data_IF_360081493722
#
_entry.id   IF_360081493722
#
_cell.length_a   1.000
_cell.length_b   1.000
_cell.length_c   1.000
_cell.angle_alpha   90.00
_cell.angle_beta   90.00
_cell.angle_gamma   90.00
#
_symmetry.space_group_name_H-M   'P 1'
#
loop_
_entity.id
_entity.type
_entity.pdbx_description
1 polymer ?
#
# COMPACT_ATOMS: atom_id res chain seq x y z
N UNK A 1 -13.66 7.45 -11.53
CA UNK A 1 -14.98 7.25 -10.22
C UNK A 1 -13.44 6.17 -9.19
N UNK A 2 -12.59 6.49 -8.54
CA UNK A 2 -12.10 5.79 -7.86
C UNK A 2 -12.83 4.72 -7.14
N UNK A 3 -12.96 3.48 -7.05
CA UNK A 3 -13.32 2.38 -6.15
C UNK A 3 -12.38 2.71 -5.10
N UNK A 4 -13.26 3.55 -3.97
CA UNK A 4 -13.28 2.92 -2.31
C UNK A 4 -13.65 1.77 -2.03
N UNK A 5 -12.65 0.70 -2.03
CA UNK A 5 -13.12 -0.37 -1.62
C UNK A 5 -11.72 -1.27 -0.82
N UNK A 6 -10.56 -0.36 -0.82
CA UNK A 6 -9.46 -1.05 -0.38
C UNK A 6 -9.35 -1.62 1.33
N UNK A 7 -10.34 -1.25 2.18
CA UNK A 7 -10.04 -1.56 3.48
C UNK A 7 -11.09 -2.71 4.03
N UNK A 8 -12.16 -2.73 3.41
CA UNK A 8 -13.35 -3.73 3.95
C UNK A 8 -12.30 -5.42 3.55
N UNK A 9 -11.99 -5.64 2.18
CA UNK A 9 -11.68 -6.63 1.43
C UNK A 9 -10.75 -7.32 2.12
N UNK A 10 -9.59 -6.38 2.50
CA UNK A 10 -8.01 -7.02 3.51
C UNK A 10 -8.66 -7.16 4.90
N UNK A 11 -9.45 -6.35 5.24
CA UNK A 11 -9.79 -6.98 6.26
C UNK A 11 -10.72 -8.07 6.56
N UNK A 12 -11.40 -8.20 5.30
CA UNK A 12 -12.37 -9.60 5.58
C UNK A 12 -11.16 -11.32 5.19
N UNK A 13 -10.08 -10.82 4.27
CA UNK A 13 -9.21 -11.75 4.15
C UNK A 13 -8.13 -11.93 4.88
N UNK A 14 -7.87 -10.67 5.58
CA UNK A 14 -7.25 -10.74 6.64
C UNK A 14 -8.01 -11.46 8.31
N UNK A 15 -9.17 -11.58 8.12
CA UNK A 15 -10.28 -11.77 9.05
C UNK A 15 -10.40 -13.92 8.70
N UNK A 16 -10.70 -13.42 7.26
CA UNK A 16 -10.70 -15.17 6.86
C UNK A 16 -9.45 -16.25 7.38
N UNK A 17 -8.11 -15.71 6.91
CA UNK A 17 -7.10 -16.19 7.32
C UNK A 17 -6.78 -16.37 8.52
N UNK A 18 -7.08 -15.68 9.26
CA UNK A 18 -7.01 -15.85 11.21
C UNK A 18 -8.07 -16.53 11.73
N UNK A 19 -9.33 -16.38 11.68
CA UNK A 19 -10.08 -17.16 11.87
C UNK A 19 -9.77 -18.61 11.14
N UNK A 20 -9.48 -19.00 10.12
CA UNK A 20 -9.20 -20.15 9.89
C UNK A 20 -7.48 -20.60 10.73
N UNK A 21 -6.78 -20.22 10.98
CA UNK A 21 -6.06 -20.29 11.70
C UNK A 21 -5.86 -20.70 13.22
N UNK A 22 -7.52 -19.66 13.81
CA UNK A 22 -7.41 -20.03 15.27
C UNK A 22 -8.39 -21.17 15.40
N UNK A 23 -8.99 -21.20 14.28
CA UNK A 23 -10.10 -22.53 14.23
C UNK A 23 -9.12 -23.78 14.01
N UNK A 24 -8.19 -23.70 13.64
CA UNK A 24 -6.95 -24.54 12.88
C UNK A 24 -6.48 -25.03 13.75
N UNK A 25 -5.62 -24.16 15.05
CA UNK A 25 -5.02 -24.63 16.50
C UNK A 25 -6.25 -25.02 17.36
N UNK A 26 -6.93 -24.38 17.35
CA UNK A 26 -8.31 -25.09 18.11
C UNK A 26 -8.42 -26.49 17.53
N UNK A 27 -8.83 -27.09 16.98
CA UNK A 27 -8.99 -28.33 15.65
C UNK A 27 -7.73 -29.30 16.22
N UNK A 28 -6.64 -28.79 16.21
CA UNK A 28 -5.47 -29.54 16.32
C UNK A 28 -5.47 -29.84 18.46
N UNK A 29 -5.94 -28.67 18.69
CA UNK A 29 -5.87 -29.05 20.16
C UNK A 29 -6.58 -29.91 20.84
N UNK A 30 -7.94 -30.08 19.99
CA UNK A 30 -8.85 -31.16 19.96
C UNK A 30 -8.25 -32.47 19.55
N UNK A 31 -7.29 -32.48 18.37
CA UNK A 31 -7.14 -33.63 18.22
C UNK A 31 -5.99 -34.44 19.60
N UNK A 32 -4.86 -33.77 19.36
CA UNK A 32 -4.09 -33.89 20.45
C UNK A 32 -5.03 -34.46 22.13
N UNK A 33 -6.01 -33.63 22.38
CA UNK A 33 -6.77 -34.20 23.78
C UNK A 33 -7.44 -35.70 23.39
N UNK A 34 -7.43 -35.90 22.02
CA UNK A 34 -8.11 -37.26 21.40
C UNK A 34 -6.69 -38.63 21.98
N UNK A 35 -5.78 -38.12 21.17
CA UNK A 35 -4.73 -39.15 21.29
C UNK A 35 -3.47 -38.59 22.00
N UNK A 36 -4.33 -38.06 23.07
CA UNK A 36 -3.54 -38.47 25.16
C UNK A 36 -2.54 -37.37 25.19
N UNK A 37 -2.10 -36.58 24.11
CA UNK A 37 -0.74 -35.82 23.52
C UNK A 37 -1.04 -34.22 24.48
N UNK A 38 -1.58 -34.24 25.48
CA UNK A 38 -2.05 -33.21 25.76
C UNK A 38 -1.01 -32.19 26.87
N UNK A 39 -0.40 -32.83 27.41
CA UNK A 39 0.97 -32.78 28.71
C UNK A 39 1.85 -32.79 27.66
N UNK A 40 2.79 -31.56 27.75
CA UNK A 40 4.22 -32.14 27.81
C UNK A 40 4.94 -32.85 28.51
N UNK A 41 4.39 -33.27 29.77
CA UNK A 41 4.95 -34.04 30.51
C UNK A 41 4.28 -35.22 30.68
N UNK A 42 4.66 -36.81 29.71
CA UNK A 42 4.20 -37.69 29.22
C UNK A 42 2.97 -38.56 30.58
N UNK A 43 3.91 -38.45 31.86
CA UNK A 43 3.30 -39.15 33.13
C UNK A 43 2.49 -38.29 34.28
N UNK A 44 1.65 -37.23 33.97
CA UNK A 44 0.81 -36.22 35.20
C UNK A 44 -0.34 -35.01 34.05
N UNK A 45 -1.16 -35.97 33.81
CA UNK A 45 -2.47 -35.50 32.99
C UNK A 45 -2.93 -35.47 34.27
N UNK A 46 -2.80 -34.35 34.76
CA UNK A 46 -3.70 -33.63 36.23
C UNK A 46 -4.68 -33.07 36.13
N UNK A 47 -5.18 -33.13 34.39
CA UNK A 47 -6.35 -32.02 33.89
C UNK A 47 -7.45 -32.68 33.89
N UNK A 48 -8.75 -31.76 34.81
CA UNK A 48 -10.13 -32.63 34.97
C UNK A 48 -10.71 -31.91 32.96
N UNK A 49 -11.43 -32.50 32.34
CA UNK A 49 -11.61 -32.26 31.45
C UNK A 49 -12.39 -30.98 30.97
N UNK A 50 -13.17 -30.27 32.02
CA UNK A 50 -13.81 -29.33 31.93
C UNK A 50 -12.78 -28.21 31.91
N UNK A 51 -11.70 -27.89 32.71
CA UNK A 51 -10.57 -27.39 32.48
C UNK A 51 -9.92 -27.04 30.85
N UNK A 52 -9.81 -28.42 30.08
CA UNK A 52 -9.23 -28.53 28.89
C UNK A 52 -10.08 -28.00 28.22
N UNK A 53 -11.19 -27.91 28.24
CA UNK A 53 -11.91 -26.93 27.54
C UNK A 53 -12.22 -25.93 27.65
N UNK A 54 -12.23 -25.21 29.25
CA UNK A 54 -12.08 -24.04 29.14
C UNK A 54 -10.83 -23.05 28.61
N UNK A 55 -9.83 -23.65 29.17
CA UNK A 55 -8.43 -23.39 28.40
C UNK A 55 -8.34 -23.09 26.65
N UNK A 56 -9.03 -24.12 26.35
CA UNK A 56 -9.18 -23.82 25.09
C UNK A 56 -10.12 -22.47 24.31
N UNK A 57 -11.11 -22.39 24.90
CA UNK A 57 -12.13 -21.33 24.48
C UNK A 57 -11.21 -20.01 25.13
N UNK A 58 -10.71 -20.17 26.29
CA UNK A 58 -9.74 -19.40 26.33
C UNK A 58 -8.95 -18.62 25.59
N UNK A 59 -8.29 -19.28 24.78
CA UNK A 59 -7.02 -19.24 24.13
C UNK A 59 -8.11 -18.96 22.24
N UNK A 60 -8.50 -19.93 21.84
CA UNK A 60 -9.56 -19.39 21.18
C UNK A 60 -10.32 -17.70 21.14
N UNK A 61 -10.81 -17.56 22.50
CA UNK A 61 -10.91 -16.09 22.63
C UNK A 61 -9.41 -14.99 22.39
N UNK A 62 -8.60 -15.16 23.20
CA UNK A 62 -7.34 -14.42 23.26
C UNK A 62 -7.38 -14.33 21.36
N UNK A 63 -7.09 -15.25 20.68
CA UNK A 63 -6.75 -15.26 19.41
C UNK A 63 -7.74 -14.31 18.59
N UNK A 64 -8.76 -14.28 18.95
CA UNK A 64 -10.06 -13.32 17.94
C UNK A 64 -9.28 -12.12 18.97
N UNK A 65 -9.05 -11.76 19.76
CA UNK A 65 -8.87 -10.56 20.35
C UNK A 65 -7.83 -9.87 19.59
N UNK A 66 -6.54 -10.85 19.57
CA UNK A 66 -5.16 -10.49 19.15
C UNK A 66 -5.49 -9.66 17.70
N UNK A 67 -6.06 -10.20 16.70
CA UNK A 67 -6.54 -9.35 15.91
C UNK A 67 -6.60 -8.05 16.18
N UNK A 68 -7.72 -7.42 16.85
CA UNK A 68 -8.41 -6.05 17.33
C UNK A 68 -6.99 -5.34 18.40
N UNK A 69 -6.31 -6.32 19.18
CA UNK A 69 -5.71 -5.68 20.34
C UNK A 69 -4.61 -6.93 20.51
N UNK A 70 -3.53 -6.89 19.97
CA UNK A 70 -2.44 -7.60 19.97
C UNK A 70 -2.15 -7.56 21.42
N UNK A 71 -1.40 -6.58 21.85
CA UNK A 71 -1.01 -6.15 22.95
C UNK A 71 -1.82 -6.81 24.09
N UNK A 72 -2.81 -6.52 24.16
CA UNK A 72 -3.86 -6.98 24.80
C UNK A 72 -3.90 -8.71 25.18
N UNK A 73 -3.74 -9.12 23.90
CA UNK A 73 -3.74 -10.37 23.69
C UNK A 73 -2.95 -11.32 24.46
N UNK A 74 -1.85 -10.49 23.96
CA UNK A 74 -0.37 -11.26 24.15
C UNK A 74 -0.03 -11.02 26.03
N UNK A 75 -0.71 -10.02 26.34
CA UNK A 75 -0.56 -9.93 27.88
C UNK A 75 -1.69 -11.21 28.32
N UNK A 76 -2.56 -11.20 28.11
CA UNK A 76 -3.82 -12.32 28.13
C UNK A 76 -3.13 -13.51 28.27
N UNK A 77 -2.55 -13.53 26.92
CA UNK A 77 -1.82 -15.33 27.05
C UNK A 77 -0.58 -15.44 28.14
N UNK A 78 -0.09 -14.20 28.32
CA UNK A 78 0.93 -14.68 29.03
C UNK A 78 -0.06 -15.41 30.45
N UNK A 79 -0.68 -14.94 31.25
CA UNK A 79 -1.55 -15.05 31.92
C UNK A 79 -2.15 -16.35 32.32
N UNK A 80 -2.79 -16.77 31.11
CA UNK A 80 -3.31 -17.95 30.76
C UNK A 80 -2.07 -18.92 31.15
N UNK A 81 -1.17 -19.01 30.58
CA UNK A 81 0.00 -19.30 30.36
C UNK A 81 0.31 -19.77 31.92
N UNK A 82 0.93 -18.39 32.69
CA UNK A 82 1.03 -18.77 34.09
C UNK A 82 0.33 -19.65 34.77
N UNK A 83 -1.02 -19.44 34.51
CA UNK A 83 -2.32 -20.35 35.27
C UNK A 83 -2.18 -22.03 34.95
N UNK A 84 -1.58 -22.23 33.28
CA UNK A 84 -1.45 -23.62 33.35
C UNK A 84 -0.44 -24.02 34.13
N UNK A 85 0.50 -23.37 34.02
CA UNK A 85 2.05 -24.09 34.57
C UNK A 85 1.08 -24.68 36.24
N UNK A 86 0.48 -24.75 36.56
CA UNK A 86 0.30 -25.11 37.63
C UNK A 86 -0.70 -26.40 37.54
N UNK A 87 -0.89 -26.69 36.07
CA UNK A 87 -1.48 -28.39 36.05
C UNK A 87 -0.33 -28.95 35.14
N UNK A 88 0.76 -27.84 34.25
CA UNK A 88 1.73 -28.48 33.72
C UNK A 88 1.64 -27.87 32.69
N UNK A 89 2.48 -27.86 31.75
CA UNK A 89 2.45 -26.89 30.29
C UNK A 89 1.58 -27.82 29.14
N UNK A 90 0.68 -27.12 28.84
CA UNK A 90 0.12 -27.76 27.81
C UNK A 90 0.62 -27.49 26.52
N UNK A 91 0.56 -28.44 25.33
CA UNK A 91 1.09 -28.54 23.94
C UNK A 91 0.19 -27.34 23.11
N UNK A 92 -1.66 -27.31 23.29
CA UNK A 92 -2.31 -26.66 22.64
C UNK A 92 -2.05 -25.10 22.87
N UNK A 93 -1.50 -24.66 24.63
CA UNK A 93 -1.60 -22.85 24.29
C UNK A 93 -0.33 -22.69 23.73
N UNK A 94 1.07 -23.54 24.22
CA UNK A 94 2.14 -23.15 23.15
C UNK A 94 1.65 -23.09 22.01
N UNK A 95 1.16 -23.65 20.99
CA UNK A 95 0.70 -23.36 19.67
C UNK A 95 0.17 -22.46 19.32
N UNK A 96 -1.14 -21.96 20.41
CA UNK A 96 -1.99 -20.80 20.67
C UNK A 96 -1.22 -19.59 20.41
N UNK A 97 0.28 -19.66 21.44
CA UNK A 97 0.85 -18.65 21.58
C UNK A 97 1.98 -17.93 20.54
N UNK A 98 2.03 -19.50 19.66
CA UNK A 98 3.22 -19.35 18.83
C UNK A 98 2.30 -18.31 17.79
N UNK A 99 0.95 -18.15 17.56
CA UNK A 99 -0.16 -17.56 16.71
C UNK A 99 -0.22 -16.12 17.05
N UNK A 100 -0.33 -15.60 18.71
CA UNK A 100 -0.58 -15.00 18.99
C UNK A 100 0.91 -13.49 19.26
N UNK A 101 1.83 -14.73 19.10
CA UNK A 101 3.25 -13.79 18.68
C UNK A 101 3.34 -12.85 17.34
N UNK A 102 2.84 -14.28 16.44
CA UNK A 102 2.68 -13.75 14.93
C UNK A 102 2.21 -12.71 14.81
N UNK A 103 0.94 -12.42 15.42
CA UNK A 103 -0.06 -11.12 15.45
C UNK A 103 0.27 -9.90 15.79
N UNK A 104 1.34 -10.29 17.15
CA UNK A 104 1.57 -9.24 17.81
C UNK A 104 3.19 -8.65 17.11
N UNK A 105 3.54 -9.60 16.40
CA UNK A 105 4.82 -9.18 15.46
C UNK A 105 4.15 -8.80 14.30
N UNK A 106 3.37 -9.09 13.79
CA UNK A 106 3.04 -8.72 12.15
C UNK A 106 2.12 -7.51 12.07
N UNK A 107 0.64 -7.31 12.92
CA UNK A 107 0.10 -6.19 13.10
C UNK A 107 0.59 -5.01 14.37
N UNK A 108 0.96 -5.19 15.12
CA UNK A 108 1.24 -4.90 16.51
C UNK A 108 2.41 -3.36 16.63
N UNK A 109 2.80 -2.58 17.68
CA UNK A 109 3.88 -1.59 17.80
C UNK A 109 4.83 -2.31 17.58
N UNK A 110 6.02 -1.06 17.04
CA UNK A 110 7.44 -1.75 17.45
C UNK A 110 7.83 -1.61 18.73
N UNK A 111 7.17 -1.04 19.58
CA UNK A 111 7.25 -1.71 21.50
C UNK A 111 7.09 -2.81 21.59
N UNK A 112 5.94 -3.40 20.83
CA UNK A 112 5.08 -4.62 20.96
C UNK A 112 6.26 -5.66 20.58
N UNK A 113 6.79 -5.40 19.48
CA UNK A 113 7.99 -6.85 18.58
C UNK A 113 9.06 -6.51 19.54
N UNK A 114 9.37 -5.30 20.35
CA UNK A 114 10.50 -5.64 21.56
C UNK A 114 10.51 -5.99 22.59
N UNK A 115 8.79 -5.99 23.21
CA UNK A 115 8.61 -6.86 24.44
C UNK A 115 8.37 -8.37 23.97
N UNK A 116 7.89 -8.79 23.08
CA UNK A 116 7.49 -9.57 22.60
C UNK A 116 9.14 -10.72 22.19
N UNK A 117 9.69 -9.77 21.45
CA UNK A 117 11.35 -10.15 21.63
C UNK A 117 12.10 -10.78 22.65
N UNK A 118 12.27 -9.82 24.17
CA UNK A 118 12.43 -10.19 24.85
C UNK A 118 11.72 -11.33 25.60
N UNK A 119 10.44 -11.20 25.61
CA UNK A 119 9.53 -12.32 26.19
C UNK A 119 10.43 -13.67 25.48
N UNK A 120 9.95 -14.01 24.28
CA UNK A 120 10.93 -15.44 23.87
C UNK A 120 12.30 -15.40 24.06
N UNK A 121 12.82 -14.84 24.25
CA UNK A 121 14.27 -14.38 24.45
C UNK A 121 14.56 -15.24 26.01
N UNK A 122 13.38 -14.18 27.06
CA UNK A 122 13.43 -15.09 28.19
C UNK A 122 12.76 -16.67 28.52
N UNK A 123 11.78 -17.00 27.67
CA UNK A 123 11.26 -17.83 27.43
C UNK A 123 12.22 -19.51 27.33
N UNK A 124 13.08 -19.37 26.19
CA UNK A 124 13.89 -19.79 25.42
C UNK A 124 15.27 -20.42 26.44
N UNK A 125 15.93 -19.12 27.00
CA UNK A 125 17.02 -19.09 27.60
C UNK A 125 16.68 -19.52 29.37
N UNK A 126 15.61 -19.27 29.47
CA UNK A 126 15.23 -19.27 30.97
C UNK A 126 14.60 -20.75 30.90
N UNK A 127 13.90 -21.60 30.16
CA UNK A 127 13.27 -22.77 29.73
C UNK A 127 14.23 -23.67 29.76
N UNK A 128 15.50 -23.37 29.05
CA UNK A 128 16.49 -24.20 29.11
C UNK A 128 17.54 -24.77 30.30
N UNK A 129 17.81 -23.58 30.69
CA UNK A 129 18.41 -23.10 31.85
C UNK A 129 17.47 -24.13 33.20
N UNK A 130 16.54 -23.90 33.10
CA UNK A 130 15.79 -24.52 34.42
C UNK A 130 15.81 -25.98 33.52
N UNK A 131 15.33 -26.47 32.61
CA UNK A 131 15.75 -28.02 32.32
C UNK A 131 16.92 -28.40 32.48
N UNK A 132 18.45 -27.48 32.51
CA UNK A 132 19.65 -27.93 32.74
C UNK A 132 19.59 -28.26 34.36
N UNK A 133 18.81 -27.26 34.74
CA UNK A 133 19.50 -27.96 36.63
C UNK A 133 18.27 -28.76 37.16
N UNK A 134 17.27 -28.86 36.57
CA UNK A 134 16.47 -30.15 36.94
C UNK A 134 16.59 -31.21 35.97
N UNK A 135 16.85 -31.45 34.97
CA UNK A 135 16.71 -32.66 34.25
C UNK A 135 18.11 -33.05 33.23
N UNK A 136 19.02 -32.15 32.86
CA UNK A 136 20.61 -32.36 32.39
C UNK A 136 20.54 -31.67 31.57
N UNK A 137 21.55 -32.60 30.84
CA UNK A 137 21.79 -31.37 28.96
C UNK A 137 21.19 -31.71 28.09
N UNK A 138 20.68 -33.00 28.37
CA UNK A 138 20.10 -33.01 27.03
C UNK A 138 18.83 -32.69 26.96
N UNK A 139 17.66 -32.45 28.11
CA UNK A 139 16.92 -32.24 28.55
C UNK A 139 16.54 -30.54 27.68
N UNK A 140 17.90 -29.97 28.64
CA UNK A 140 17.67 -28.50 28.27
C UNK A 140 18.27 -28.25 26.56
N UNK A 141 19.43 -28.93 26.09
CA UNK A 141 18.89 -28.89 24.40
C UNK A 141 17.78 -29.09 23.85
N UNK A 142 16.95 -29.87 24.41
CA UNK A 142 15.22 -30.11 23.78
C UNK A 142 14.61 -29.24 23.85
N UNK A 143 15.19 -28.42 25.29
CA UNK A 143 13.82 -27.66 25.75
C UNK A 143 14.23 -26.23 24.95
N UNK A 144 15.63 -25.75 24.71
CA UNK A 144 15.96 -24.48 24.02
C UNK A 144 15.37 -24.80 22.81
N UNK A 145 15.94 -26.11 21.54
CA UNK A 145 15.34 -26.12 20.71
C UNK A 145 13.54 -26.06 20.05
N UNK A 146 13.11 -26.33 20.92
CA UNK A 146 11.46 -26.18 21.31
C UNK A 146 11.40 -24.79 20.98
N UNK A 147 12.04 -24.26 22.51
CA UNK A 147 12.03 -22.64 22.41
C UNK A 147 12.09 -22.11 21.48
N UNK A 148 12.89 -22.18 20.93
CA UNK A 148 13.64 -21.55 19.35
C UNK A 148 12.73 -21.45 18.30
N UNK A 149 11.98 -22.94 18.39
CA UNK A 149 11.29 -22.97 17.13
C UNK A 149 9.86 -22.75 17.28
N UNK A 150 9.58 -22.50 18.38
CA UNK A 150 8.10 -21.94 18.90
C UNK A 150 8.32 -20.68 18.97
N UNK A 151 8.95 -19.63 19.57
CA UNK A 151 9.55 -18.60 19.65
C UNK A 151 9.49 -17.27 18.73
N UNK A 152 10.83 -18.06 18.00
CA UNK A 152 11.51 -17.35 17.38
C UNK A 152 11.02 -17.56 16.07
N UNK A 153 10.57 -18.65 15.65
CA UNK A 153 10.25 -19.08 14.12
C UNK A 153 9.02 -17.93 13.77
N UNK A 154 7.85 -17.63 14.13
CA UNK A 154 6.89 -16.31 14.10
C UNK A 154 7.29 -15.33 14.50
N UNK A 155 8.30 -14.86 15.41
CA UNK A 155 9.09 -13.15 15.51
C UNK A 155 9.64 -13.18 13.98
N UNK A 156 10.69 -14.29 13.74
CA UNK A 156 11.15 -14.25 12.21
C UNK A 156 10.29 -13.94 11.14
N UNK A 157 9.35 -14.94 10.96
CA UNK A 157 7.93 -14.40 9.68
C UNK A 157 7.29 -13.28 10.14
N UNK A 158 6.44 -12.92 11.20
CA UNK A 158 6.26 -11.69 11.36
C UNK A 158 6.72 -10.66 10.72
N UNK A 159 8.18 -10.50 11.40
CA UNK A 159 8.76 -9.15 10.44
C UNK A 159 8.71 -9.42 9.52
N UNK A 160 9.68 -10.40 8.94
CA UNK A 160 9.60 -11.07 7.00
C UNK A 160 8.41 -10.20 6.49
N UNK A 161 7.29 -10.47 6.71
CA UNK A 161 5.87 -10.25 6.47
C UNK A 161 6.01 -8.69 6.80
N UNK A 162 5.88 -8.26 7.80
CA UNK A 162 6.28 -6.56 8.13
C UNK A 162 6.96 -5.88 7.06
N UNK A 163 7.89 -6.84 6.97
CA UNK A 163 9.00 -5.77 5.75
C UNK A 163 8.60 -5.92 4.32
N UNK A 164 8.03 -7.12 4.04
CA UNK A 164 7.37 -7.12 2.56
C UNK A 164 6.44 -6.42 2.25
N UNK A 165 5.37 -6.02 3.42
CA UNK A 165 4.21 -5.20 3.67
C UNK A 165 4.86 -3.67 3.62
N UNK A 166 5.80 -3.08 4.14
CA UNK A 166 6.55 -2.20 3.97
C UNK A 166 6.95 -1.48 2.55
N UNK A 167 7.64 -2.63 2.21
CA UNK A 167 8.36 -2.62 0.44
C UNK A 167 7.16 -2.22 -0.25
N UNK A 168 5.55 -3.30 -0.52
CA UNK A 168 4.83 -2.88 -1.47
C UNK A 168 4.03 -1.36 -1.16
N UNK A 169 3.95 -1.19 -0.21
CA UNK A 169 3.40 0.26 0.64
C UNK A 169 4.34 1.23 0.03
N UNK A 170 5.84 1.16 0.04
CA UNK A 170 6.79 2.20 -0.54
C UNK A 170 6.61 2.03 -1.76
N UNK A 171 6.38 1.10 -2.57
CA UNK A 171 6.52 1.02 -4.34
C UNK A 171 5.02 1.81 -4.33
N UNK A 172 4.21 1.56 -3.91
CA UNK A 172 2.51 1.90 -4.05
C UNK A 172 2.85 3.35 -4.28
N UNK A 173 3.46 4.04 -3.32
CA UNK A 173 3.30 5.67 -2.78
C UNK A 173 4.32 5.86 -4.22
N UNK A 174 5.42 5.59 -4.25
CA UNK A 174 6.10 6.01 -5.17
C UNK A 174 5.78 6.11 -6.52
N UNK A 175 4.90 5.11 -7.42
CA UNK A 175 4.34 4.97 -8.12
C UNK A 175 2.72 6.17 -8.12
N UNK A 176 2.45 6.30 -6.94
CA UNK A 176 1.51 7.54 -7.35
C UNK A 176 2.29 9.07 -7.09
N UNK A 177 3.22 9.12 -6.45
CA UNK A 177 4.09 10.42 -6.34
C UNK A 177 4.56 10.64 -8.23
N UNK A 178 5.22 9.31 -9.08
CA UNK A 178 5.17 9.35 -10.24
C UNK A 178 4.18 10.27 -11.38
N UNK A 179 3.08 9.48 -10.99
CA UNK A 179 1.67 9.63 -11.57
C UNK A 179 1.42 11.18 -11.36
N UNK A 180 1.73 11.79 -10.28
CA UNK A 180 1.15 13.17 -10.10
C UNK A 180 2.08 13.60 -10.94
N UNK A 181 3.49 13.40 -11.00
CA UNK A 181 4.39 14.58 -11.24
C UNK A 181 4.42 14.51 -12.96
N UNK A 182 3.82 13.14 -13.64
CA UNK A 182 3.48 13.41 -14.96
C UNK A 182 2.36 13.98 -15.32
N UNK A 183 1.07 14.56 -14.36
CA UNK A 183 -0.12 15.00 -14.21
C UNK A 183 0.54 16.40 -14.44
N UNK A 184 1.52 17.43 -13.11
CA UNK A 184 1.89 18.46 -13.05
C UNK A 184 2.25 18.72 -14.32
N UNK A 185 3.62 18.18 -15.11
CA UNK A 185 4.36 18.02 -16.28
C UNK A 185 3.52 18.36 -17.59
N UNK A 186 2.73 17.36 -17.56
CA UNK A 186 1.71 17.92 -18.66
C UNK A 186 1.00 18.89 -18.63
N UNK A 187 0.34 19.47 -17.19
CA UNK A 187 -0.17 20.51 -17.24
C UNK A 187 0.60 22.13 -17.02
N UNK A 188 1.88 22.24 -16.91
CA UNK A 188 3.04 22.43 -17.38
C UNK A 188 3.28 22.80 -18.49
N UNK A 189 3.57 21.85 -18.97
CA UNK A 189 3.69 22.44 -21.17
C UNK A 189 2.28 22.46 -21.21
N UNK A 190 0.66 22.00 -21.06
CA UNK A 190 -0.37 22.92 -21.67
C UNK A 190 -0.39 24.31 -21.32
N UNK A 191 0.30 24.64 -20.12
CA UNK A 191 0.54 25.87 -19.56
C UNK A 191 1.27 27.03 -20.69
N UNK A 192 2.14 26.45 -20.98
CA UNK A 192 3.63 27.06 -22.41
C UNK A 192 3.11 26.61 -22.98
N UNK A 193 2.53 26.35 -24.09
CA UNK A 193 1.56 26.34 -25.40
C UNK A 193 0.57 27.01 -24.87
N UNK A 194 0.21 27.51 -24.31
CA UNK A 194 -1.15 28.51 -24.23
C UNK A 194 -0.27 30.02 -24.26
N UNK A 195 0.86 30.24 -23.09
CA UNK A 195 1.22 30.95 -23.38
C UNK A 195 1.81 31.39 -24.63
N UNK A 196 2.71 30.43 -25.35
CA UNK A 196 3.48 30.47 -26.65
C UNK A 196 2.17 31.26 -28.28
N UNK A 197 1.15 30.36 -28.18
CA UNK A 197 -0.32 30.58 -28.93
C UNK A 197 -0.44 31.81 -28.84
N UNK A 198 -0.61 32.57 -27.44
CA UNK A 198 -1.14 33.75 -26.93
C UNK A 198 -0.28 35.18 -27.76
N UNK A 199 0.87 34.72 -27.55
CA UNK A 199 1.72 35.58 -28.37
C UNK A 199 2.09 35.49 -29.53
N UNK A 200 2.11 34.33 -30.52
CA UNK A 200 1.39 34.15 -31.92
C UNK A 200 0.61 34.63 -32.56
N UNK A 201 -0.40 34.38 -31.39
CA UNK A 201 -1.90 35.28 -31.95
C UNK A 201 -1.50 37.27 -31.85
N UNK A 202 -0.79 37.53 -30.80
CA UNK A 202 -0.85 38.88 -30.78
C UNK A 202 0.16 39.43 -31.60
N UNK A 203 0.96 38.69 -31.94
CA UNK A 203 1.86 39.58 -33.19
C UNK A 203 1.07 39.12 -34.28
N UNK A 204 0.44 38.12 -34.82
CA UNK A 204 -0.58 38.62 -35.98
C UNK A 204 -1.18 39.31 -35.86
N UNK A 205 -2.22 39.82 -34.62
CA UNK A 205 -3.39 41.02 -35.05
C UNK A 205 -2.26 42.27 -35.08
N UNK A 206 -1.40 42.12 -34.34
CA UNK A 206 -0.42 43.61 -34.00
C UNK A 206 -0.25 43.90 -35.34
N UNK A 207 0.39 42.47 -36.75
CA UNK A 207 1.00 42.65 -37.69
C UNK A 207 -0.14 43.60 -38.63
N UNK A 208 -1.37 43.01 -38.42
CA UNK A 208 -2.51 43.33 -39.60
C UNK A 208 -3.01 44.97 -38.54
N UNK A 209 -2.88 45.04 -37.67
CA UNK A 209 -3.66 46.10 -37.22
C UNK A 209 -2.85 47.58 -37.68
N UNK A 210 -1.50 46.83 -37.38
CA UNK A 210 -0.54 48.23 -38.32
C UNK A 210 -0.59 48.22 -39.43
N UNK A 211 -0.93 47.47 -40.39
CA UNK A 211 -1.26 47.39 -42.14
C UNK A 211 -1.87 47.99 -42.22
N UNK A 212 -3.27 47.88 -41.24
CA UNK A 212 -4.66 48.68 -41.81
C UNK A 212 -3.91 50.05 -41.46
N UNK A 213 -3.72 50.57 -40.01
CA UNK A 213 -3.40 52.14 -39.35
C UNK A 213 -2.46 52.51 -40.83
N UNK A 214 -1.60 52.08 -41.63
CA UNK A 214 -0.71 52.36 -42.42
C UNK A 214 -1.38 52.97 -43.95
N UNK A 215 -2.39 51.31 -44.13
CA UNK A 215 -3.35 52.03 -45.21
C UNK A 215 -4.03 53.08 -45.42
N UNK A 216 -5.02 53.15 -43.88
CA UNK A 216 -5.73 54.43 -43.62
C UNK A 216 -4.89 55.94 -43.74
N UNK A 217 -3.59 55.79 -43.46
CA UNK A 217 -3.40 56.91 -43.69
C UNK A 217 -2.84 57.55 -44.94
N UNK A 218 -2.66 56.51 -45.91
CA UNK A 218 -2.59 56.30 -47.40
C UNK A 218 -3.93 56.80 -48.21
N UNK A 219 -4.79 56.28 -47.50
CA UNK A 219 -6.46 56.74 -47.79
C UNK A 219 -7.15 58.02 -48.02
N UNK A 220 -6.00 58.63 -46.71
CA UNK A 220 -6.71 60.05 -46.05
C UNK A 220 -5.78 60.95 -46.87
N UNK A 221 -4.97 60.80 -47.62
CA UNK A 221 -4.14 61.42 -48.09
C UNK A 221 -4.24 61.68 -50.12
N UNK A 222 -4.78 60.36 -50.45
CA UNK A 222 -5.44 60.14 -51.98
C UNK A 222 -6.81 59.78 -51.66
N UNK A 223 -7.72 60.74 -51.64
CA UNK A 223 -9.46 60.18 -51.10
C UNK A 223 -9.87 59.51 -52.30
N UNK A 224 -9.05 59.68 -53.96
CA UNK A 224 -9.22 58.95 -54.98
C UNK A 224 -9.20 57.52 -55.21
N UNK A 225 -8.27 56.88 -54.40
CA UNK A 225 -7.83 56.03 -54.32
C UNK A 225 -9.09 54.33 -54.02
N UNK A 226 -9.16 54.31 -54.71
CA UNK A 226 -10.60 52.85 -54.31
C UNK A 226 -9.60 51.59 -54.46
N UNK A 227 -8.52 51.86 -54.35
CA UNK A 227 -6.98 50.50 -54.72
C UNK A 227 -6.67 50.28 -53.16
N UNK A 228 -6.68 51.31 -52.51
CA UNK A 228 -6.25 51.30 -50.81
C UNK A 228 -7.41 50.55 -50.07
N UNK A 229 -8.67 50.98 -49.96
CA UNK A 229 -9.62 50.24 -49.46
C UNK A 229 -9.77 48.75 -50.30
N UNK A 230 -9.51 48.15 -50.79
CA UNK A 230 -9.81 47.11 -51.42
C UNK A 230 -8.37 46.60 -51.23
N UNK A 231 -7.10 46.52 -51.01
CA UNK A 231 -5.90 46.09 -50.30
C UNK A 231 -6.67 45.82 -48.24
N UNK A 232 -7.17 46.89 -47.90
CA UNK A 232 -7.24 46.85 -46.39
C UNK A 232 -8.72 45.45 -46.50
N UNK A 233 -9.70 45.35 -47.16
CA UNK A 233 -10.30 44.42 -47.32
C UNK A 233 -9.77 42.50 -47.68
N UNK A 234 -8.90 43.04 -48.86
CA UNK A 234 -8.48 41.55 -49.23
C UNK A 234 -7.54 40.79 -47.65
N UNK A 235 -6.70 42.33 -47.51
CA UNK A 235 -5.63 41.85 -46.17
C UNK A 235 -6.05 41.05 -45.10
N UNK A 236 -7.54 42.08 -44.97
CA UNK A 236 -8.44 41.52 -43.18
C UNK A 236 -9.12 40.59 -43.67
N UNK A 237 -9.73 39.99 -44.95
CA UNK A 237 -9.82 38.29 -45.45
C UNK A 237 -9.03 37.39 -44.96
N UNK A 238 -8.03 37.98 -45.49
CA UNK A 238 -6.95 36.89 -45.65
C UNK A 238 -6.22 36.73 -44.10
N UNK A 239 -6.25 37.47 -43.36
CA UNK A 239 -5.68 37.52 -41.83
C UNK A 239 -7.06 36.54 -40.84
N UNK A 240 -8.09 36.83 -41.42
CA UNK A 240 -9.50 36.25 -40.35
C UNK A 240 -9.76 34.61 -41.89
N UNK A 241 -9.00 34.57 -42.62
CA UNK A 241 -9.16 32.94 -43.16
C UNK A 241 -7.86 32.19 -42.10
N UNK A 242 -6.76 33.16 -42.23
CA UNK A 242 -5.48 32.49 -41.01
C UNK A 242 -5.94 31.99 -40.25
N UNK A 243 -6.48 32.85 -39.34
CA UNK A 243 -7.41 32.60 -37.94
C UNK A 243 -8.28 31.14 -37.85
N UNK A 244 -9.58 31.38 -38.96
CA UNK A 244 -9.99 30.11 -38.86
C UNK A 244 -9.31 29.08 -39.05
N UNK A 245 -8.55 29.00 -40.03
CA UNK A 245 -7.58 27.73 -40.51
C UNK A 245 -7.19 27.51 -39.25
N UNK A 246 -6.38 27.92 -38.51
CA UNK A 246 -5.56 27.53 -37.41
C UNK A 246 -6.51 27.10 -35.72
N UNK A 247 -7.83 27.49 -35.75
CA UNK A 247 -8.55 27.49 -35.29
C UNK A 247 -9.15 25.81 -35.45
N UNK A 248 -9.52 25.33 -36.70
CA UNK A 248 -9.74 24.56 -37.37
C UNK A 248 -9.10 23.35 -37.23
N UNK A 249 -7.80 23.73 -37.27
CA UNK A 249 -6.67 22.65 -36.90
C UNK A 249 -6.50 21.85 -35.28
N UNK A 250 -6.94 23.33 -34.26
CA UNK A 250 -6.98 22.89 -33.08
C UNK A 250 -8.11 22.68 -32.54
N UNK A 251 -9.26 22.07 -32.88
CA UNK A 251 -10.27 21.82 -32.84
C UNK A 251 -10.61 20.48 -32.93
N UNK A 252 -10.22 20.00 -34.01
CA UNK A 252 -10.26 18.51 -34.85
C UNK A 252 -9.33 17.56 -34.27
N UNK A 253 -9.62 16.89 -34.03
CA UNK A 253 -8.56 15.85 -32.97
C UNK A 253 -8.39 14.84 -34.11
N UNK A 254 -8.57 14.58 -35.55
CA UNK A 254 -8.59 13.65 -36.54
C UNK A 254 -7.94 13.72 -37.43
N UNK A 255 -7.33 15.08 -37.88
CA UNK A 255 -6.74 15.37 -39.17
C UNK A 255 -5.15 15.97 -39.35
N UNK A 256 -4.92 14.13 -38.92
CA UNK A 256 -3.30 14.85 -39.65
C UNK A 256 -2.85 15.25 -40.78
N UNK A 257 -2.15 15.74 -41.05
CA UNK A 257 -1.69 16.54 -41.82
C UNK A 257 -1.27 16.50 -43.53
N UNK A 258 -1.94 16.42 -44.08
CA UNK A 258 -1.75 16.03 -46.16
C UNK A 258 -0.56 17.30 -46.14
N UNK A 259 0.37 16.72 -46.41
CA UNK A 259 1.91 18.15 -46.60
C UNK A 259 1.24 18.16 -48.18
N UNK A 260 0.23 19.16 -48.47
CA UNK A 260 0.18 20.25 -49.86
C UNK A 260 1.07 21.07 -50.21
N UNK A 261 1.58 20.69 -51.62
CA UNK A 261 2.81 21.10 -51.86
C UNK A 261 3.81 22.63 -51.75
N UNK A 262 4.53 23.23 -50.71
CA UNK A 262 5.09 24.03 -51.38
C UNK A 262 5.45 24.26 -52.81
N UNK A 263 5.02 25.74 -53.21
CA UNK A 263 5.44 25.70 -55.00
C UNK A 263 6.87 26.05 -55.07
N UNK A 264 7.40 25.20 -55.87
CA UNK A 264 8.79 25.62 -56.36
C UNK A 264 8.68 27.03 -57.02
N UNK A 265 9.07 28.24 -56.35
CA UNK A 265 9.60 28.89 -57.45
C UNK A 265 10.79 28.38 -58.18
N UNK A 266 10.93 28.44 -59.21
CA UNK A 266 12.02 27.95 -60.57
C UNK A 266 12.22 29.83 -60.89
N UNK A 267 13.29 30.18 -59.98
CA UNK A 267 13.70 31.23 -61.44
C UNK A 267 15.63 30.82 -61.64
#
# INVERSE_FOLDING_TARGET
>A
MPTVRAPMDRLVEAFDSATSAAVGVFLVGLLLWGVGGWSIVVDRDLYPPAAKLALLFAALAIQLTAQRRPALAFGLMIVLLAGDFVFGPSLPLWIALTDVIFLAVSTGSARLSVVVGWFAFLVTVGGALLALALLGVRAALYAGLIGVALTWSPLGYGRAVRASRRMVDAERDAGRAELAARDAERSAAIGEERRRLARDLHDAVAGHVSAVAILAEVAQRDPGNIGVLQTIRSSSLAAMEEMRTTIELLTDPTTAPSRRGWPRWTA
#
